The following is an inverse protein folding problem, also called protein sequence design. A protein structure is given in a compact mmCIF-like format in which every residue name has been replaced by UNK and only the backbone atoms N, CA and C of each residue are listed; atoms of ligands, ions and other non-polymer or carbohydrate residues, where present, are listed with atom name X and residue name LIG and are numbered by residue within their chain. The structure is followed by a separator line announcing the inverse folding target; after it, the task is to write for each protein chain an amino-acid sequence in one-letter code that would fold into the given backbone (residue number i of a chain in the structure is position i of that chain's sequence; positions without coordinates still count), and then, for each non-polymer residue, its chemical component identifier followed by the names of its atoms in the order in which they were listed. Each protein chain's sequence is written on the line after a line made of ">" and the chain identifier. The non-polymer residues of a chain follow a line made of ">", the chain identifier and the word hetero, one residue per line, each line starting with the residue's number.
data_IF_065901091203
#
_entry.id   IF_065901091203
#
_cell.length_a   1.000
_cell.length_b   1.000
_cell.length_c   1.000
_cell.angle_alpha   90.00
_cell.angle_beta   90.00
_cell.angle_gamma   90.00
#
_symmetry.space_group_name_H-M   'P 1'
#
loop_
_entity.id
_entity.type
_entity.pdbx_description
1 polymer ?
#
# COMPACT_ATOMS: atom_id res chain seq x y z
N UNK A 1 4.96 -14.10 -72.91
CA UNK A 1 4.75 -12.96 -73.34
C UNK A 1 4.13 -12.22 -72.17
N UNK A 2 4.08 -11.65 -71.64
CA UNK A 2 3.25 -10.71 -70.60
C UNK A 2 2.35 -11.76 -69.55
N UNK A 3 3.32 -11.59 -68.30
CA UNK A 3 2.45 -11.56 -66.81
C UNK A 3 3.68 -10.93 -66.15
N UNK A 4 3.30 -9.35 -65.90
CA UNK A 4 4.07 -8.31 -64.62
C UNK A 4 3.07 -7.72 -64.49
N UNK A 5 2.64 -7.42 -63.52
CA UNK A 5 2.33 -6.13 -63.13
C UNK A 5 1.38 -6.59 -61.96
N UNK A 6 1.29 -7.00 -61.07
CA UNK A 6 -0.45 -6.93 -59.76
C UNK A 6 0.91 -6.90 -58.44
N UNK A 7 2.05 -6.82 -58.48
CA UNK A 7 3.03 -7.46 -57.07
C UNK A 7 3.17 -5.76 -56.03
N UNK A 8 2.83 -4.73 -57.08
CA UNK A 8 3.75 -3.23 -56.11
C UNK A 8 2.35 -3.03 -55.44
N UNK A 9 1.30 -3.10 -55.33
CA UNK A 9 0.39 -2.64 -54.32
C UNK A 9 0.16 -2.40 -52.94
N UNK A 10 0.26 -4.26 -52.72
CA UNK A 10 0.42 -5.39 -51.59
C UNK A 10 1.88 -4.51 -50.57
N UNK A 11 3.24 -4.49 -51.39
CA UNK A 11 4.32 -4.03 -50.46
C UNK A 11 4.31 -2.41 -50.10
N UNK A 12 3.52 -1.69 -50.62
CA UNK A 12 2.66 0.12 -50.50
C UNK A 12 2.13 -0.18 -48.55
N UNK A 13 1.47 -1.18 -48.43
CA UNK A 13 0.44 -1.39 -47.33
C UNK A 13 1.22 -2.01 -45.98
N UNK A 14 2.23 -2.91 -46.33
CA UNK A 14 3.43 -3.75 -45.47
C UNK A 14 4.60 -2.61 -45.04
N UNK A 15 4.73 -1.68 -45.74
CA UNK A 15 5.58 -0.37 -45.81
C UNK A 15 5.61 0.53 -44.95
N UNK A 16 4.23 0.76 -45.18
CA UNK A 16 3.79 1.81 -44.03
C UNK A 16 3.40 1.07 -42.77
N UNK A 17 3.31 0.05 -42.13
CA UNK A 17 3.00 -0.26 -40.90
C UNK A 17 4.53 -0.55 -40.24
N UNK A 18 5.44 -1.00 -40.86
CA UNK A 18 7.21 -1.29 -40.50
C UNK A 18 7.75 -0.18 -40.45
N UNK A 19 7.49 1.00 -40.97
CA UNK A 19 7.67 2.57 -40.99
C UNK A 19 7.40 3.30 -39.76
N UNK A 20 6.40 2.36 -38.99
CA UNK A 20 6.31 3.33 -37.73
C UNK A 20 6.93 2.49 -36.51
N UNK A 21 7.47 1.11 -36.79
CA UNK A 21 8.78 0.44 -35.85
C UNK A 21 9.77 1.00 -35.94
N UNK A 22 10.57 1.66 -37.48
CA UNK A 22 11.60 1.98 -36.73
C UNK A 22 11.31 3.87 -36.00
N UNK A 23 10.13 4.73 -36.05
CA UNK A 23 10.32 5.86 -35.43
C UNK A 23 9.99 5.66 -34.11
N UNK A 24 9.66 4.68 -33.20
CA UNK A 24 9.87 4.62 -31.96
C UNK A 24 11.01 4.22 -31.44
N UNK A 25 12.54 3.74 -32.00
CA UNK A 25 13.58 3.80 -31.15
C UNK A 25 14.29 4.97 -31.49
N UNK A 26 13.98 5.73 -32.24
CA UNK A 26 14.74 6.75 -32.02
C UNK A 26 13.93 8.72 -31.81
N UNK A 27 13.83 8.40 -30.68
CA UNK A 27 13.15 9.51 -30.10
C UNK A 27 14.43 9.80 -28.88
N UNK A 28 15.47 10.62 -29.89
CA UNK A 28 16.30 11.44 -29.15
C UNK A 28 15.78 12.07 -27.63
N UNK A 29 16.53 11.55 -26.76
CA UNK A 29 15.42 11.88 -25.18
C UNK A 29 15.82 13.35 -25.28
N UNK A 30 14.78 13.67 -25.10
CA UNK A 30 14.63 15.67 -24.82
C UNK A 30 15.51 14.73 -23.10
N UNK A 31 16.58 15.92 -22.44
CA UNK A 31 17.22 15.92 -21.46
C UNK A 31 16.42 16.29 -20.38
N UNK A 32 15.02 16.58 -20.40
CA UNK A 32 14.29 17.30 -19.47
C UNK A 32 14.67 16.39 -17.54
N UNK A 33 15.25 17.55 -17.04
CA UNK A 33 15.54 17.12 -15.69
C UNK A 33 13.96 17.31 -15.10
N UNK A 34 13.14 16.67 -15.02
CA UNK A 34 11.64 16.54 -14.82
C UNK A 34 11.60 15.67 -13.72
N UNK A 35 11.47 15.95 -12.49
CA UNK A 35 10.98 15.57 -11.37
C UNK A 35 10.49 14.37 -11.60
N UNK A 36 10.93 12.98 -11.26
CA UNK A 36 10.64 11.83 -11.47
C UNK A 36 9.43 12.08 -10.43
N UNK A 37 9.20 12.08 -9.24
CA UNK A 37 7.70 11.75 -8.59
C UNK A 37 6.59 12.42 -9.02
N UNK A 38 6.19 12.67 -10.83
CA UNK A 38 5.14 13.42 -10.97
C UNK A 38 4.45 12.46 -11.74
N UNK A 39 4.76 11.11 -11.95
CA UNK A 39 3.85 10.12 -13.07
C UNK A 39 2.56 9.40 -12.60
N UNK A 40 2.52 9.03 -11.52
CA UNK A 40 1.45 8.47 -10.19
C UNK A 40 0.78 9.70 -9.67
N UNK A 41 1.62 11.14 -9.01
CA UNK A 41 1.37 12.01 -8.44
C UNK A 41 0.05 12.27 -8.57
N UNK A 42 -0.47 12.87 -9.43
CA UNK A 42 -2.05 12.59 -9.96
C UNK A 42 -3.12 11.81 -9.60
N UNK A 43 -3.07 10.84 -9.92
CA UNK A 43 -3.73 9.63 -9.14
C UNK A 43 -3.90 9.11 -7.77
N UNK A 44 -2.48 9.29 -7.50
CA UNK A 44 -1.99 9.34 -5.90
C UNK A 44 -2.84 10.43 -5.01
N UNK A 45 -3.33 11.56 -5.50
CA UNK A 45 -3.82 13.05 -5.31
C UNK A 45 -4.84 12.40 -5.15
N UNK A 46 -5.49 11.84 -6.30
CA UNK A 46 -7.42 11.89 -6.50
C UNK A 46 -7.82 10.37 -5.32
N UNK A 47 -6.82 9.71 -5.09
CA UNK A 47 -7.35 8.56 -4.51
C UNK A 47 -7.59 9.03 -2.63
N UNK A 48 -6.24 9.59 -2.65
CA UNK A 48 -6.16 10.62 -1.33
C UNK A 48 -7.53 11.47 -0.99
N UNK A 49 -8.08 11.83 -1.78
CA UNK A 49 -9.30 12.80 -1.49
C UNK A 49 -10.61 12.02 -1.51
N UNK A 50 -10.49 10.50 -2.28
CA UNK A 50 -11.79 10.17 -2.94
C UNK A 50 -11.64 8.72 -2.13
N UNK A 51 -10.62 8.23 -1.24
CA UNK A 51 -11.26 7.29 -0.82
C UNK A 51 -11.72 6.55 0.70
N UNK A 52 -12.41 5.84 0.24
CA UNK A 52 -13.41 5.65 1.36
C UNK A 52 -12.89 5.19 3.03
N UNK A 53 -11.70 4.05 2.43
CA UNK A 53 -10.74 3.39 3.35
C UNK A 53 -10.35 5.00 4.22
N UNK A 54 -9.61 5.56 3.38
CA UNK A 54 -8.81 6.90 4.15
C UNK A 54 -10.17 7.67 5.11
N UNK A 55 -11.55 7.84 4.88
CA UNK A 55 -12.50 8.12 5.31
C UNK A 55 -12.79 7.43 6.54
N UNK A 56 -12.70 6.04 6.31
CA UNK A 56 -13.41 5.41 7.49
C UNK A 56 -12.26 5.28 8.26
N UNK A 57 -10.86 5.49 8.36
CA UNK A 57 -9.49 5.90 9.00
C UNK A 57 -9.73 6.65 10.03
N UNK A 58 -10.10 7.93 9.33
CA UNK A 58 -10.29 9.54 9.71
C UNK A 58 -11.37 9.33 10.86
N UNK A 59 -12.72 8.81 10.44
CA UNK A 59 -13.88 8.57 11.30
C UNK A 59 -13.47 7.89 12.58
N UNK A 60 -12.92 6.41 12.20
CA UNK A 60 -12.59 5.56 13.27
C UNK A 60 -11.19 6.41 14.22
N UNK A 61 -10.38 7.35 13.78
CA UNK A 61 -9.29 8.36 14.43
C UNK A 61 -9.56 9.27 15.74
N UNK A 62 -11.58 10.17 14.66
CA UNK A 62 -12.11 10.81 15.56
C UNK A 62 -12.93 10.18 16.44
N UNK A 63 -13.35 8.99 16.69
CA UNK A 63 -13.82 8.22 17.41
C UNK A 63 -13.11 7.88 18.40
N UNK A 64 -11.95 6.98 18.56
CA UNK A 64 -10.58 7.12 18.89
C UNK A 64 -10.35 8.10 19.96
N UNK A 65 -10.55 9.45 19.51
CA UNK A 65 -9.70 10.34 20.19
C UNK A 65 -10.99 10.73 21.19
N UNK A 66 -12.31 10.72 20.90
CA UNK A 66 -13.01 11.08 21.72
C UNK A 66 -12.98 10.33 22.63
N UNK A 67 -13.05 8.64 22.63
CA UNK A 67 -13.09 7.48 23.42
C UNK A 67 -11.92 7.79 24.25
N UNK A 68 -10.88 8.24 23.76
CA UNK A 68 -9.52 8.96 25.16
C UNK A 68 -9.66 9.81 25.58
N UNK A 69 -10.64 10.22 25.78
CA UNK A 69 -11.66 11.86 26.60
C UNK A 69 -12.65 11.20 27.54
N UNK A 70 -13.03 9.88 27.55
CA UNK A 70 -14.01 9.31 28.38
C UNK A 70 -13.41 8.74 30.11
N UNK A 71 -14.44 9.39 31.02
CA UNK A 71 -13.89 8.57 32.28
C UNK A 71 -12.55 9.69 32.66
N UNK A 72 -12.68 10.58 32.10
CA UNK A 72 -11.44 11.96 32.66
C UNK A 72 -12.57 12.93 33.99
N UNK A 73 -13.81 12.58 33.98
CA UNK A 73 -14.54 13.48 34.94
C UNK A 73 -14.73 12.72 35.94
N UNK A 74 -14.78 12.94 37.46
CA UNK A 74 -15.79 12.55 38.62
C UNK A 74 -16.40 11.86 38.40
N UNK A 75 -16.79 10.62 38.74
CA UNK A 75 -18.18 9.44 38.85
C UNK A 75 -19.01 10.62 39.44
N UNK A 76 -20.15 9.90 39.06
CA UNK A 76 -21.37 10.79 39.04
C UNK A 76 -22.00 10.55 40.42
N UNK A 77 -22.83 12.07 41.29
CA UNK A 77 -23.13 11.64 42.37
C UNK A 77 -23.81 10.31 42.81
N UNK A 78 -23.87 9.78 43.69
CA UNK A 78 -25.15 8.16 43.85
C UNK A 78 -25.86 8.99 44.66
N UNK A 79 -27.44 8.47 44.68
CA UNK A 79 -28.34 8.56 45.59
C UNK A 79 -28.91 7.08 46.25
N UNK A 80 -29.47 7.52 47.56
CA UNK A 80 -29.36 6.19 48.12
C UNK A 80 -30.92 6.57 48.66
N UNK A 81 -32.20 5.86 48.60
CA UNK A 81 -33.24 6.01 49.59
C UNK A 81 -33.92 4.62 49.57
N UNK A 82 -33.77 4.33 51.06
CA UNK A 82 -33.90 2.82 51.70
C UNK A 82 -35.63 3.07 52.55
N UNK A 83 -35.78 1.89 52.40
CA UNK A 83 -36.94 1.97 53.18
C UNK A 83 -36.85 0.16 54.07
N UNK A 84 -36.95 0.44 55.26
CA UNK A 84 -36.84 -0.81 55.86
C UNK A 84 -38.19 -0.87 56.85
N UNK A 85 -38.96 -1.82 56.68
CA UNK A 85 -40.10 -1.84 57.35
C UNK A 85 -39.83 -3.22 58.66
N UNK A 86 -40.25 -2.56 59.90
CA UNK A 86 -39.55 -3.15 60.99
C UNK A 86 -40.74 -4.46 61.45
N UNK A 87 -40.29 -5.21 62.19
CA UNK A 87 -40.62 -6.46 62.22
C UNK A 87 -42.15 -6.69 62.94
N UNK A 88 -41.90 -5.74 64.22
CA UNK A 88 -43.01 -5.16 65.28
C UNK A 88 -43.58 -3.86 64.94
N UNK A 89 -43.29 -3.43 63.66
CA UNK A 89 -43.99 -2.58 63.26
C UNK A 89 -43.19 -1.47 63.26
N UNK A 90 -43.39 -0.24 62.96
CA UNK A 90 -42.93 1.27 62.34
C UNK A 90 -42.20 0.50 60.87
N UNK A 91 -41.55 1.89 60.51
CA UNK A 91 -40.25 1.84 59.47
C UNK A 91 -39.46 2.87 59.55
N UNK A 92 -38.28 2.73 59.33
CA UNK A 92 -36.80 3.30 59.06
C UNK A 92 -37.13 4.03 57.02
N UNK A 93 -36.72 5.16 57.21
CA UNK A 93 -36.20 5.67 56.13
C UNK A 93 -34.96 6.18 55.62
N UNK A 94 -34.17 5.76 55.00
CA UNK A 94 -32.87 6.39 54.24
C UNK A 94 -32.32 7.03 53.24
N UNK A 95 -32.50 8.41 53.26
CA UNK A 95 -32.05 8.83 51.96
C UNK A 95 -30.74 9.34 52.61
N UNK A 96 -29.47 8.56 51.18
CA UNK A 96 -28.29 9.46 50.95
C UNK A 96 -28.07 9.77 49.91
N UNK A 97 -27.06 11.02 49.73
CA UNK A 97 -26.50 11.72 48.19
C UNK A 97 -25.08 11.81 48.44
N UNK A 98 -24.33 10.83 48.01
CA UNK A 98 -22.74 11.23 48.03
C UNK A 98 -21.92 10.96 46.45
N UNK A 99 -21.38 11.77 46.59
CA UNK A 99 -19.53 12.20 45.63
C UNK A 99 -18.23 11.33 45.77
N UNK A 100 -18.17 10.24 44.77
CA UNK A 100 -16.90 10.05 45.13
C UNK A 100 -15.75 10.71 44.11
N UNK A 101 -14.73 11.08 44.78
CA UNK A 101 -13.55 11.85 43.86
C UNK A 101 -12.42 10.90 44.12
N UNK A 102 -11.76 11.24 42.67
CA UNK A 102 -10.05 10.41 42.60
C UNK A 102 -8.84 11.25 43.24
N UNK A 103 -7.89 11.15 43.99
CA UNK A 103 -7.79 12.39 44.13
C UNK A 103 -6.88 13.12 42.68
N UNK A 104 -6.67 14.24 43.01
CA UNK A 104 -6.75 14.95 42.29
C UNK A 104 -5.75 14.84 40.83
N UNK A 105 -4.74 14.71 41.58
CA UNK A 105 -3.76 14.32 40.32
C UNK A 105 -3.91 12.74 39.23
N UNK A 106 -4.80 12.13 39.49
CA UNK A 106 -5.29 10.94 38.91
C UNK A 106 -5.99 11.86 37.67
N UNK A 107 -6.78 12.82 37.85
CA UNK A 107 -7.58 13.60 37.18
C UNK A 107 -6.40 13.99 35.62
N UNK A 108 -5.56 14.73 36.07
CA UNK A 108 -4.38 15.36 35.61
C UNK A 108 -3.57 14.56 34.85
N UNK A 109 -3.38 13.06 35.55
CA UNK A 109 -2.47 12.11 34.44
C UNK A 109 -3.19 10.83 33.76
N UNK A 110 -4.42 10.93 33.89
CA UNK A 110 -5.67 10.81 32.71
C UNK A 110 -5.17 11.48 31.52
N UNK A 111 -5.62 12.79 31.59
CA UNK A 111 -5.68 14.04 30.64
C UNK A 111 -4.32 14.15 29.53
N UNK A 112 -3.46 13.82 30.73
CA UNK A 112 -2.31 13.71 29.79
C UNK A 112 -1.58 12.60 29.32
N UNK A 113 -2.55 11.40 29.62
CA UNK A 113 -2.36 10.33 28.49
C UNK A 113 -3.31 10.30 27.66
N UNK A 114 -4.40 10.75 27.66
CA UNK A 114 -5.30 10.36 26.48
C UNK A 114 -4.93 11.43 25.94
N UNK A 115 -4.41 12.57 25.98
CA UNK A 115 -3.50 14.03 24.70
C UNK A 115 -2.35 12.66 24.34
N UNK A 116 -1.52 12.25 24.93
CA UNK A 116 -0.39 11.20 24.21
C UNK A 116 -1.66 10.30 22.94
N UNK A 117 -2.62 9.84 23.60
CA UNK A 117 -3.34 8.79 22.86
C UNK A 117 -3.60 9.33 21.09
N UNK A 118 -4.35 10.40 21.53
CA UNK A 118 -4.81 11.44 20.77
C UNK A 118 -3.54 11.39 19.82
N UNK A 119 -2.41 12.31 20.20
CA UNK A 119 -1.35 12.31 19.16
C UNK A 119 -1.37 10.75 18.38
N UNK A 120 -0.68 9.71 19.07
CA UNK A 120 -0.79 8.53 18.70
C UNK A 120 -1.75 8.21 17.64
N UNK A 121 -3.31 8.61 18.01
CA UNK A 121 -3.91 8.05 16.78
C UNK A 121 -3.44 9.23 15.98
N UNK A 122 -3.36 9.98 15.55
CA UNK A 122 -3.36 10.90 14.34
C UNK A 122 -1.77 10.51 13.65
N UNK A 123 -0.61 9.83 14.45
CA UNK A 123 0.34 9.52 13.70
C UNK A 123 0.00 8.23 13.30
N UNK A 124 -0.65 7.24 13.66
CA UNK A 124 -1.44 5.84 12.86
C UNK A 124 -2.03 5.90 11.88
N UNK A 125 -3.11 7.15 11.76
CA UNK A 125 -3.85 7.76 10.70
C UNK A 125 -2.84 8.13 9.62
N UNK A 126 -1.60 8.95 9.73
CA UNK A 126 -0.46 8.76 8.49
C UNK A 126 0.49 8.03 8.38
N UNK A 127 0.38 7.11 8.74
CA UNK A 127 1.12 5.93 9.16
C UNK A 127 0.09 4.75 7.48
N UNK A 128 -1.27 4.61 8.01
CA UNK A 128 -2.31 3.93 7.05
C UNK A 128 -2.48 4.70 5.74
N UNK A 129 -1.89 6.30 6.15
CA UNK A 129 -2.47 6.92 4.57
C UNK A 129 -1.24 6.24 3.67
N UNK A 130 -0.09 6.17 4.53
CA UNK A 130 1.51 6.48 3.33
C UNK A 130 0.94 4.38 2.98
N UNK A 131 0.48 3.69 3.66
CA UNK A 131 0.52 1.76 3.47
C UNK A 131 -0.53 2.10 2.33
N UNK A 132 -1.74 2.87 2.21
CA UNK A 132 -2.75 3.18 0.89
C UNK A 132 -2.02 3.49 -0.31
N UNK A 133 -1.69 4.14 0.04
CA UNK A 133 -0.97 5.26 -1.60
C UNK A 133 0.39 4.26 -1.76
N UNK A 134 1.07 3.22 -0.90
CA UNK A 134 2.23 2.57 -1.66
C UNK A 134 1.05 1.85 -2.28
N UNK A 135 0.53 1.30 -1.92
CA UNK A 135 -0.55 0.22 -2.31
C UNK A 135 -1.22 0.59 -3.87
N UNK A 136 -1.24 2.10 -3.75
CA UNK A 136 -2.04 2.72 -5.05
C UNK A 136 -0.89 2.68 -5.76
N UNK A 137 0.43 3.34 -5.54
CA UNK A 137 1.34 3.28 -6.30
C UNK A 137 2.13 2.33 -7.47
N UNK A 138 2.00 1.37 -6.21
CA UNK A 138 2.52 -0.52 -6.99
C UNK A 138 1.57 -0.69 -7.94
N UNK A 139 -0.05 -0.62 -7.96
CA UNK A 139 -0.90 -1.06 -8.74
C UNK A 139 -0.81 0.07 -10.25
N UNK A 140 0.05 1.00 -10.09
CA UNK A 140 -0.13 1.81 -11.15
C UNK A 140 1.45 1.60 -11.50
N UNK A 141 2.14 1.17 -11.30
CA UNK A 141 3.65 0.61 -11.62
C UNK A 141 3.06 -0.84 -12.42
N UNK A 142 2.44 -1.81 -11.75
CA UNK A 142 1.74 -2.83 -12.36
C UNK A 142 1.32 -2.66 -13.43
N UNK A 143 0.27 -1.41 -13.52
CA UNK A 143 -0.46 -0.97 -14.57
C UNK A 143 -0.25 -0.85 -16.11
N UNK A 144 1.33 -0.06 -15.07
CA UNK A 144 2.53 0.83 -16.57
C UNK A 144 2.79 -0.61 -17.24
N UNK A 145 3.24 -1.71 -16.59
CA UNK A 145 3.96 -2.86 -17.02
C UNK A 145 3.27 -3.59 -17.92
N UNK A 146 1.42 -4.07 -17.14
CA UNK A 146 0.37 -4.40 -18.75
C UNK A 146 0.20 -3.76 -19.69
N UNK A 147 -0.09 -2.89 -19.60
CA UNK A 147 -0.07 -1.72 -20.72
C UNK A 147 0.89 -1.79 -21.59
N UNK A 148 2.10 -2.16 -21.31
CA UNK A 148 3.25 -2.19 -22.10
C UNK A 148 3.17 -3.75 -22.85
N UNK A 149 2.98 -4.93 -22.09
CA UNK A 149 2.96 -5.84 -22.10
C UNK A 149 1.89 -6.10 -23.51
N UNK A 150 0.35 -5.48 -22.85
CA UNK A 150 -0.19 -5.44 -23.98
C UNK A 150 -0.39 -5.23 -25.73
N UNK A 151 0.16 -3.97 -24.95
CA UNK A 151 0.75 -3.49 -27.16
C UNK A 151 1.82 -4.60 -27.29
N UNK A 152 2.71 -4.80 -26.66
CA UNK A 152 3.55 -5.88 -27.35
C UNK A 152 2.99 -7.40 -28.06
N UNK A 153 2.05 -7.92 -27.15
CA UNK A 153 1.45 -9.39 -27.87
C UNK A 153 0.17 -8.41 -28.69
N UNK A 154 -0.15 -7.43 -28.50
CA UNK A 154 -1.11 -7.01 -29.74
C UNK A 154 -0.39 -7.01 -31.26
N UNK A 155 1.27 -6.61 -30.85
CA UNK A 155 1.94 -6.83 -32.42
C UNK A 155 1.82 -8.48 -32.56
N UNK A 156 2.39 -9.13 -31.87
CA UNK A 156 2.57 -10.18 -31.96
C UNK A 156 1.80 -11.06 -32.71
N UNK A 157 0.42 -10.85 -31.81
CA UNK A 157 -0.92 -10.84 -32.69
C UNK A 157 -0.78 -10.99 -33.76
N UNK A 158 -0.68 -9.35 -34.61
CA UNK A 158 -0.80 -9.15 -35.90
C UNK A 158 -0.06 -9.68 -36.61
N UNK A 159 0.84 -10.22 -36.38
CA UNK A 159 2.41 -10.67 -36.78
C UNK A 159 2.22 -12.67 -37.13
N UNK A 160 1.31 -13.10 -36.16
CA UNK A 160 1.05 -14.35 -35.76
C UNK A 160 0.07 -14.47 -37.48
N UNK A 161 -0.91 -13.67 -36.86
CA UNK A 161 -2.56 -14.08 -38.01
C UNK A 161 -1.75 -13.88 -39.84
N UNK A 162 -1.24 -12.94 -39.89
CA UNK A 162 -0.29 -12.94 -41.10
C UNK A 162 0.38 -13.75 -41.67
N UNK A 163 0.90 -14.50 -40.52
CA UNK A 163 1.88 -15.80 -40.86
C UNK A 163 0.81 -17.08 -40.72
N UNK A 164 0.08 -17.56 -39.99
CA UNK A 164 -1.25 -18.09 -40.02
C UNK A 164 -1.70 -18.04 -41.29
N UNK A 165 -2.18 -16.79 -41.82
CA UNK A 165 -3.00 -16.59 -43.06
C UNK A 165 -2.16 -16.91 -44.12
N UNK A 166 -0.73 -16.60 -44.17
CA UNK A 166 0.07 -16.81 -45.18
C UNK A 166 0.22 -18.22 -45.40
N UNK A 167 0.23 -19.04 -44.66
CA UNK A 167 0.77 -20.48 -44.68
C UNK A 167 -0.34 -21.47 -44.57
N UNK A 168 -1.68 -20.88 -44.72
CA UNK A 168 -3.33 -21.51 -44.87
C UNK A 168 -3.33 -21.46 -46.54
N UNK A 169 -2.62 -20.46 -47.19
CA UNK A 169 -2.83 -19.93 -48.89
C UNK A 169 -1.66 -21.32 -49.40
N UNK A 170 -0.32 -20.98 -48.56
CA UNK A 170 0.54 -21.97 -49.14
C UNK A 170 0.29 -23.49 -49.37
N UNK A 171 -0.83 -23.67 -48.08
CA UNK A 171 -0.80 -25.25 -47.98
C UNK A 171 -1.74 -25.59 -49.06
N UNK A 172 -2.84 -24.51 -49.55
CA UNK A 172 -3.48 -25.12 -50.34
C UNK A 172 -3.24 -25.10 -51.66
N UNK A 173 -2.10 -24.15 -52.05
CA UNK A 173 -1.49 -24.47 -52.93
C UNK A 173 -0.46 -25.54 -53.30
N UNK A 174 -0.13 -26.19 -52.31
CA UNK A 174 0.86 -27.24 -52.18
C UNK A 174 2.13 -27.31 -51.89
N UNK A 175 2.40 -25.64 -51.51
CA UNK A 175 3.53 -25.04 -51.21
C UNK A 175 3.95 -25.22 -49.39
N UNK A 176 3.35 -25.57 -48.67
CA UNK A 176 3.42 -26.40 -47.67
C UNK A 176 2.60 -27.30 -47.13
N UNK A 177 3.64 -27.78 -45.88
CA UNK A 177 3.11 -29.05 -45.53
C UNK A 177 1.77 -28.72 -43.72
N UNK A 178 0.97 -29.50 -43.81
CA UNK A 178 0.05 -29.24 -43.04
C UNK A 178 0.53 -29.24 -41.47
N UNK A 179 1.84 -29.73 -41.46
CA UNK A 179 2.83 -29.12 -40.26
C UNK A 179 2.93 -28.15 -39.74
N UNK A 180 3.74 -27.28 -41.00
CA UNK A 180 3.77 -26.22 -40.54
C UNK A 180 2.44 -25.11 -40.61
N UNK A 181 1.36 -25.19 -41.24
CA UNK A 181 0.34 -24.92 -41.52
C UNK A 181 -0.63 -25.11 -40.09
N UNK A 182 -0.42 -26.04 -39.27
CA UNK A 182 -0.80 -26.31 -37.53
C UNK A 182 0.49 -25.67 -37.13
N UNK A 183 1.87 -25.59 -37.25
CA UNK A 183 2.75 -24.68 -36.41
C UNK A 183 2.20 -23.16 -35.95
N UNK A 184 1.60 -22.57 -37.41
CA UNK A 184 1.45 -21.37 -37.46
C UNK A 184 0.17 -21.12 -36.77
N UNK A 185 -0.98 -22.04 -37.21
CA UNK A 185 -2.32 -21.87 -36.07
C UNK A 185 -1.99 -21.97 -34.56
N UNK A 186 -1.32 -22.56 -33.95
CA UNK A 186 -0.89 -23.05 -32.61
C UNK A 186 -0.36 -21.79 -32.23
N UNK A 187 0.64 -20.83 -32.85
CA UNK A 187 1.48 -19.80 -32.41
C UNK A 187 0.41 -18.65 -32.38
N UNK A 188 -0.44 -18.72 -33.64
CA UNK A 188 -1.98 -18.06 -33.76
C UNK A 188 -2.59 -17.97 -31.87
N UNK A 189 -2.91 -18.55 -31.90
CA UNK A 189 -3.78 -19.64 -30.64
C UNK A 189 -3.19 -19.01 -29.44
N UNK A 190 -1.62 -19.28 -29.52
CA UNK A 190 -1.35 -18.80 -28.02
C UNK A 190 -0.53 -17.29 -27.78
N UNK A 191 -0.29 -16.40 -29.21
CA UNK A 191 -0.64 -14.79 -29.02
C UNK A 191 -2.27 -14.53 -28.67
N UNK A 192 -2.81 -14.73 -29.27
CA UNK A 192 -4.68 -14.68 -28.24
C UNK A 192 -4.84 -15.01 -27.34
N UNK A 193 -4.42 -16.11 -26.42
CA UNK A 193 -4.41 -16.33 -25.30
C UNK A 193 -3.63 -15.70 -24.20
N UNK A 194 -2.37 -15.67 -24.80
CA UNK A 194 -1.77 -14.15 -23.58
C UNK A 194 -1.79 -12.90 -23.89
N UNK A 195 -2.42 -12.40 -25.20
CA UNK A 195 -2.92 -11.06 -25.06
C UNK A 195 -4.20 -11.18 -23.68
N UNK A 196 -5.36 -11.80 -23.97
CA UNK A 196 -6.75 -12.22 -23.05
C UNK A 196 -6.21 -11.81 -21.76
N UNK A 197 -5.11 -13.04 -21.51
CA UNK A 197 -4.39 -13.45 -20.09
C UNK A 197 -3.91 -11.66 -19.78
N UNK A 198 -3.37 -11.05 -20.19
CA UNK A 198 -2.81 -9.75 -20.17
C UNK A 198 -3.79 -8.01 -19.59
N UNK A 199 -4.61 -8.67 -20.65
CA UNK A 199 -5.89 -7.52 -20.90
C UNK A 199 -6.94 -8.22 -19.39
N UNK A 200 -6.78 -9.33 -19.03
CA UNK A 200 -7.50 -9.67 -18.00
C UNK A 200 -6.97 -9.05 -16.54
N UNK A 201 -5.38 -9.43 -16.26
CA UNK A 201 -4.92 -8.88 -15.25
C UNK A 201 -5.24 -7.04 -15.34
N UNK A 202 -4.79 -6.47 -16.34
CA UNK A 202 -5.15 -4.69 -16.51
C UNK A 202 -6.70 -4.72 -16.14
N UNK A 203 -7.52 -5.16 -16.30
CA UNK A 203 -8.84 -4.98 -16.04
C UNK A 203 -9.07 -5.10 -14.19
N UNK A 204 -8.16 -6.22 -13.69
CA UNK A 204 -8.17 -6.33 -12.33
C UNK A 204 -7.50 -5.34 -11.32
N UNK A 205 -6.12 -4.50 -12.40
CA UNK A 205 -5.44 -3.81 -11.66
C UNK A 205 -6.86 -2.66 -11.64
N UNK A 206 -7.00 -1.59 -13.06
CA UNK A 206 -8.12 -0.54 -12.88
C UNK A 206 -9.13 -1.27 -12.22
N UNK A 207 -9.57 -2.07 -12.27
CA UNK A 207 -10.83 -2.19 -10.76
C UNK A 207 -10.01 -2.05 -9.35
N UNK A 208 -9.01 -2.82 -9.22
CA UNK A 208 -8.14 -2.02 -7.63
C UNK A 208 -8.01 -0.47 -7.51
N UNK A 209 -7.32 -0.14 -8.47
CA UNK A 209 -7.12 1.56 -8.16
C UNK A 209 -8.82 2.23 -8.44
N UNK A 210 -9.81 1.87 -8.91
CA UNK A 210 -10.95 1.91 -8.85
C UNK A 210 -11.42 1.93 -7.45
N UNK A 211 -11.82 1.06 -6.87
CA UNK A 211 -11.57 0.62 -5.22
C UNK A 211 -11.23 1.79 -4.61
N UNK A 212 -9.53 1.80 -4.72
CA UNK A 212 -8.70 2.54 -3.57
C UNK A 212 -9.20 4.14 -3.75
N UNK A 213 -9.69 4.26 -4.85
CA UNK A 213 -10.40 5.62 -5.50
C UNK A 213 -12.12 6.04 -5.09
N UNK A 214 -12.16 5.41 -4.20
CA UNK A 214 -13.72 5.30 -3.63
C UNK A 214 -14.95 4.79 -4.73
N UNK A 215 -14.30 4.34 -5.39
CA UNK A 215 -15.72 3.57 -6.14
C UNK A 215 -14.83 4.82 -7.82
N UNK A 216 -14.56 5.34 -8.36
CA UNK A 216 -14.52 6.46 -8.89
C UNK A 216 -13.44 5.98 -10.08
N UNK A 217 -13.74 5.81 -10.90
CA UNK A 217 -12.80 4.67 -12.12
C UNK A 217 -11.20 5.98 -12.65
N UNK A 218 -10.30 5.04 -12.52
CA UNK A 218 -9.02 5.48 -12.95
C UNK A 218 -8.33 5.44 -14.73
N UNK A 219 -8.11 6.33 -15.03
CA UNK A 219 -7.79 6.14 -16.39
C UNK A 219 -6.48 6.06 -16.72
N UNK A 220 -5.17 5.16 -16.87
CA UNK A 220 -3.87 5.34 -16.78
C UNK A 220 -3.88 4.53 -18.65
N UNK A 221 -3.02 5.06 -19.34
CA UNK A 221 -2.70 4.58 -20.38
C UNK A 221 -1.14 4.33 -20.95
N UNK A 222 -0.30 5.14 -20.02
CA UNK A 222 1.28 5.10 -19.44
C UNK A 222 2.13 3.49 -19.97
N UNK A 223 2.62 3.51 -20.81
CA UNK A 223 3.42 2.11 -21.64
C UNK A 223 4.75 2.05 -20.87
N UNK A 224 5.37 3.28 -20.55
CA UNK A 224 6.61 3.30 -20.10
C UNK A 224 6.87 4.07 -18.93
N UNK A 225 8.20 4.20 -17.98
CA UNK A 225 8.57 4.21 -16.35
C UNK A 225 8.70 6.09 -16.86
N UNK A 226 9.07 6.97 -16.24
CA UNK A 226 9.73 8.36 -16.20
C UNK A 226 10.88 7.59 -16.42
N UNK A 227 12.14 8.60 -15.97
CA UNK A 227 13.33 8.17 -15.98
C UNK A 227 13.38 7.79 -14.27
N UNK A 228 14.50 7.02 -13.84
CA UNK A 228 14.58 6.34 -12.54
C UNK A 228 15.55 7.71 -11.78
N UNK A 229 14.63 7.79 -10.58
CA UNK A 229 15.47 8.67 -9.35
C UNK A 229 16.89 7.99 -8.97
N UNK A 230 18.31 8.89 -8.88
CA UNK A 230 19.61 7.94 -8.72
C UNK A 230 19.39 7.67 -7.03
N UNK A 231 19.84 6.25 -6.86
CA UNK A 231 19.81 6.44 -5.56
C UNK A 231 20.78 6.58 -4.58
N UNK A 232 20.55 7.03 -3.33
CA UNK A 232 21.83 7.88 -2.60
C UNK A 232 23.10 7.72 -2.48
N UNK A 233 23.90 8.43 -2.64
CA UNK A 233 25.68 7.91 -3.05
C UNK A 233 25.91 7.38 -1.15
N UNK A 234 25.32 8.22 -0.11
CA UNK A 234 25.34 7.72 1.16
C UNK A 234 24.42 6.95 1.64
N UNK A 235 24.29 5.41 1.76
CA UNK A 235 23.33 4.97 2.37
C UNK A 235 22.89 5.19 3.62
N UNK A 236 24.26 5.06 4.38
CA UNK A 236 23.66 5.28 5.90
C UNK A 236 23.20 6.50 6.54
N UNK A 237 23.79 7.64 6.34
CA UNK A 237 22.84 8.59 6.06
C UNK A 237 21.58 8.89 5.98
N UNK A 238 21.29 8.44 4.49
CA UNK A 238 20.60 7.90 4.05
C UNK A 238 18.97 7.25 4.85
N UNK A 239 19.25 5.91 5.26
CA UNK A 239 18.46 5.06 6.42
C UNK A 239 18.31 6.10 7.44
N UNK A 240 18.86 6.74 8.36
CA UNK A 240 18.94 7.49 9.16
C UNK A 240 17.41 8.61 8.84
N UNK A 241 17.89 9.05 7.67
CA UNK A 241 16.69 10.16 7.41
C UNK A 241 15.47 9.69 7.29
N UNK A 242 15.59 8.77 6.67
CA UNK A 242 14.49 7.80 5.73
C UNK A 242 13.54 7.15 7.36
N UNK A 243 14.70 6.79 8.14
CA UNK A 243 13.56 6.79 9.92
C UNK A 243 13.29 7.70 10.44
N UNK A 244 14.05 8.58 10.16
CA UNK A 244 13.51 9.85 10.70
C UNK A 244 12.18 10.81 10.35
N UNK A 245 11.88 10.35 8.70
CA UNK A 245 11.01 11.01 8.35
C UNK A 245 9.40 9.77 8.43
N UNK A 246 9.86 8.97 8.65
CA UNK A 246 8.81 7.53 8.59
C UNK A 246 7.93 7.36 9.21
N UNK A 247 6.48 7.78 9.13
CA UNK A 247 5.42 7.88 10.05
C UNK A 247 4.86 7.17 11.06
N UNK A 248 5.38 5.63 10.79
CA UNK A 248 5.58 4.50 11.47
C UNK A 248 6.38 4.73 12.44
N UNK A 249 7.73 5.11 12.33
CA UNK A 249 8.61 5.32 13.37
C UNK A 249 7.82 6.62 14.40
N UNK A 250 7.29 7.31 13.98
CA UNK A 250 7.00 8.25 14.64
C UNK A 250 5.72 7.81 15.41
N UNK A 251 4.85 7.25 14.72
CA UNK A 251 3.93 5.83 16.16
C UNK A 251 4.55 5.70 16.80
N UNK A 252 5.87 4.67 16.86
CA UNK A 252 5.99 3.77 17.43
C UNK A 252 6.98 4.60 18.61
N UNK A 253 7.30 5.42 18.38
CA UNK A 253 8.41 6.58 19.26
C UNK A 253 6.89 7.14 20.17
N UNK A 254 5.62 7.35 19.64
CA UNK A 254 4.76 7.96 20.81
C UNK A 254 4.32 6.84 21.17
N UNK A 255 4.04 5.21 20.68
CA UNK A 255 3.83 5.16 21.74
C UNK A 255 4.43 4.17 23.41
N UNK A 256 5.54 4.74 22.74
CA UNK A 256 6.54 4.64 24.29
C UNK A 256 5.91 5.98 25.27
N UNK A 257 5.83 6.81 24.59
CA UNK A 257 5.45 8.41 25.46
C UNK A 257 3.98 7.27 26.01
N UNK A 258 2.80 7.25 24.95
CA UNK A 258 1.44 6.76 25.91
C UNK A 258 1.86 5.76 27.17
N UNK A 259 3.07 4.62 27.09
CA UNK A 259 3.10 3.59 27.39
C UNK A 259 3.86 4.98 29.45
N UNK A 260 4.77 5.06 29.16
CA UNK A 260 5.15 5.78 29.97
C UNK A 260 4.30 6.97 30.68
N UNK A 261 3.07 7.68 30.39
CA UNK A 261 1.98 7.96 30.74
C UNK A 261 1.08 7.65 31.52
N UNK A 262 1.15 6.23 31.05
CA UNK A 262 0.27 4.69 31.97
C UNK A 262 0.74 4.29 32.84
N UNK A 263 2.21 4.47 33.20
CA UNK A 263 3.08 4.32 34.33
C UNK A 263 2.51 5.41 35.39
N UNK A 264 2.46 6.41 34.85
CA UNK A 264 1.80 8.16 35.30
C UNK A 264 0.25 7.70 36.41
N UNK A 265 -0.12 7.09 34.85
CA UNK A 265 -1.94 6.88 36.07
C UNK A 265 -1.75 5.99 36.84
N UNK A 266 -1.07 4.98 36.45
CA UNK A 266 -0.76 3.30 37.35
C UNK A 266 -0.58 3.68 38.52
N UNK A 267 0.36 4.65 39.03
CA UNK A 267 0.82 5.49 40.32
C UNK A 267 0.15 6.42 40.74
N UNK A 268 -0.64 6.71 40.28
CA UNK A 268 -2.11 7.89 40.93
C UNK A 268 -3.11 6.75 41.11
N UNK A 269 -3.26 5.62 40.46
CA UNK A 269 -4.34 5.23 41.00
C UNK A 269 -4.10 4.55 42.44
N UNK A 270 -2.89 4.46 42.82
CA UNK A 270 -2.73 3.67 44.41
C UNK A 270 -2.64 5.01 45.24
N UNK A 271 -3.15 6.17 45.05
CA UNK A 271 -3.35 7.06 45.88
C UNK A 271 -4.85 7.25 46.55
N UNK A 272 -5.32 7.57 47.67
CA UNK A 272 -6.25 7.59 48.46
C UNK A 272 -7.78 8.16 47.42
N UNK A 273 -8.76 7.71 47.64
CA UNK A 273 -10.06 8.39 46.75
C UNK A 273 -10.90 9.55 48.02
N UNK A 274 -11.82 9.88 48.02
CA UNK A 274 -12.65 10.70 48.73
C UNK A 274 -13.87 10.77 48.33
N UNK A 275 -14.99 10.59 49.77
CA UNK A 275 -15.78 10.77 49.03
C UNK A 275 -16.46 11.77 50.11
N UNK A 276 -17.61 12.39 49.59
CA UNK A 276 -18.06 13.33 50.56
C UNK A 276 -19.93 13.34 49.99
N UNK A 277 -20.73 13.46 51.22
CA UNK A 277 -21.81 12.75 51.23
C UNK A 277 -22.84 13.64 52.51
N UNK A 278 -24.61 13.53 52.05
CA UNK A 278 -24.85 13.66 52.79
C UNK A 278 -26.19 12.59 53.25
N UNK A 279 -26.45 11.86 54.56
CA UNK A 279 -27.11 11.11 54.78
C UNK A 279 -28.19 11.30 55.79
N UNK A 280 -29.41 10.82 55.87
CA UNK A 280 -30.61 11.24 56.85
C UNK A 280 -31.04 10.07 57.01
N UNK A 281 -31.27 9.44 58.27
CA UNK A 281 -32.08 8.27 58.91
C UNK A 281 -33.52 8.63 59.55
N UNK A 282 -34.67 8.48 59.22
CA UNK A 282 -35.92 8.90 59.99
C UNK A 282 -36.50 7.32 60.17
N UNK A 283 -37.06 7.64 61.17
CA UNK A 283 -38.40 6.56 61.96
C UNK A 283 -39.17 7.18 62.55
N UNK A 284 -40.36 6.45 63.13
CA UNK A 284 -41.67 7.32 63.60
C UNK A 284 -41.53 8.22 64.66
N UNK A 285 -40.25 8.05 65.14
CA UNK A 285 -40.29 8.50 66.63
C UNK A 285 -38.55 9.71 67.07
N UNK A 286 -38.02 9.19 65.82
CA UNK A 286 -36.80 10.27 65.92
C UNK A 286 -35.83 10.59 64.40
N UNK A 287 -35.40 11.33 63.90
CA UNK A 287 -34.74 11.64 62.63
C UNK A 287 -32.93 12.12 62.83
N UNK A 288 -32.45 11.54 62.16
CA UNK A 288 -30.72 11.79 62.29
C UNK A 288 -30.90 12.32 60.99
N UNK A 289 -29.65 13.29 61.04
CA UNK A 289 -28.94 14.08 59.53
C UNK A 289 -27.72 14.15 59.83
N UNK A 290 -27.00 14.10 58.61
CA UNK A 290 -25.91 15.37 58.90
C UNK A 290 -24.43 15.15 57.34
N UNK A 291 -23.60 15.01 57.72
CA UNK A 291 -22.30 15.02 56.91
C UNK A 291 -21.90 13.75 56.99
N UNK A 292 -21.59 13.14 55.78
CA UNK A 292 -20.63 12.21 55.35
C UNK A 292 -19.07 12.13 54.86
N UNK A 293 -18.05 12.14 55.43
CA UNK A 293 -16.78 11.83 54.51
C UNK A 293 -15.96 10.55 55.14
N UNK A 294 -15.59 10.16 53.33
CA UNK A 294 -15.34 8.81 53.45
C UNK A 294 -13.95 8.97 52.52
N UNK A 295 -12.98 8.54 53.23
CA UNK A 295 -11.47 7.81 52.51
C UNK A 295 -11.49 6.27 52.37
N UNK A 296 -10.75 6.04 51.35
CA UNK A 296 -10.74 4.68 50.66
C UNK A 296 -9.24 4.56 50.26
N UNK A 297 -8.70 3.94 51.21
CA UNK A 297 -7.16 3.65 51.00
C UNK A 297 -7.05 2.20 50.13
N UNK A 298 -6.70 2.35 49.03
CA UNK A 298 -6.30 1.28 48.31
C UNK A 298 -4.68 0.26 48.68
N UNK A 299 -5.64 -0.39 49.47
CA UNK A 299 -4.01 -1.12 50.17
C UNK A 299 -3.53 -2.40 48.94
N UNK A 300 -4.74 -2.85 48.31
CA UNK A 300 -4.40 -4.03 47.72
C UNK A 300 -5.10 -4.21 46.23
N UNK A 301 -5.78 -3.45 45.53
CA UNK A 301 -6.72 -3.10 44.51
C UNK A 301 -5.39 -3.16 43.76
N UNK A 302 -4.55 -2.26 43.80
CA UNK A 302 -3.36 -1.79 42.94
C UNK A 302 -2.05 -2.42 43.07
N UNK A 303 -1.95 -3.72 43.48
CA UNK A 303 -1.13 -4.77 43.15
C UNK A 303 -0.42 -4.87 42.12
N UNK A 304 0.97 -4.94 41.92
CA UNK A 304 1.44 -5.02 40.55
C UNK A 304 1.02 -3.96 39.32
N UNK A 305 -0.03 -3.33 39.52
CA UNK A 305 -0.25 -2.01 38.43
C UNK A 305 0.78 -1.77 37.77
N UNK A 306 1.69 -0.83 38.71
CA UNK A 306 2.82 -0.08 38.47
C UNK A 306 4.21 -0.96 37.85
N UNK A 307 3.98 -2.07 38.12
CA UNK A 307 4.84 -3.36 37.37
C UNK A 307 4.75 -3.71 36.31
N UNK A 308 3.67 -4.03 36.20
CA UNK A 308 2.75 -4.25 34.61
C UNK A 308 2.79 -3.08 33.55
N UNK A 309 2.62 -1.87 34.11
CA UNK A 309 2.93 -0.30 33.39
C UNK A 309 4.39 -0.31 32.93
N UNK A 310 5.31 -0.45 33.96
CA UNK A 310 6.78 -0.97 33.80
C UNK A 310 7.22 -1.60 32.57
N UNK A 311 6.81 -2.75 32.69
CA UNK A 311 6.73 -3.78 31.58
C UNK A 311 6.30 -3.61 29.82
N UNK A 312 5.13 -2.85 29.90
CA UNK A 312 4.33 -2.24 28.90
C UNK A 312 5.66 -0.87 28.33
N UNK A 313 6.17 -0.27 29.14
CA UNK A 313 7.35 0.28 28.23
C UNK A 313 8.06 -0.42 27.99
N UNK A 314 9.03 -1.46 28.50
CA UNK A 314 9.88 -1.85 28.10
C UNK A 314 9.49 -2.92 27.24
N UNK A 315 8.23 -3.18 26.78
CA UNK A 315 7.97 -3.64 25.63
C UNK A 315 7.47 -2.97 24.17
N UNK A 316 7.13 -1.49 24.76
CA UNK A 316 7.33 -0.77 23.89
C UNK A 316 8.52 -0.44 23.16
N UNK A 317 9.29 -0.19 23.74
CA UNK A 317 10.77 0.21 23.74
C UNK A 317 11.47 -0.91 22.97
N UNK A 318 11.36 -2.11 23.35
CA UNK A 318 12.01 -3.53 22.26
C UNK A 318 11.18 -3.60 21.28
N UNK A 319 9.75 -3.18 21.25
CA UNK A 319 9.28 -3.25 19.90
C UNK A 319 9.85 -2.04 18.53
N UNK A 320 9.84 -0.87 19.30
CA UNK A 320 10.77 0.02 18.46
C UNK A 320 12.04 -0.72 18.19
N UNK A 321 13.34 -1.41 18.92
CA UNK A 321 14.33 -1.34 18.74
C UNK A 321 14.23 -3.06 17.48
N UNK A 322 13.36 -3.93 17.17
CA UNK A 322 12.97 -4.89 16.45
C UNK A 322 12.75 -4.28 15.51
N UNK A 323 11.73 -3.49 15.03
CA UNK A 323 11.19 -2.32 13.66
C UNK A 323 12.47 -1.74 13.14
N UNK A 324 13.36 -0.86 13.94
CA UNK A 324 14.00 -0.44 13.46
C UNK A 324 15.45 -1.20 12.81
N UNK A 325 15.58 -2.73 13.36
CA UNK A 325 16.16 -3.70 12.51
C UNK A 325 15.83 -4.19 11.24
N UNK A 326 14.57 -4.70 11.53
CA UNK A 326 13.74 -5.29 10.37
C UNK A 326 13.43 -4.26 9.28
N UNK A 327 13.65 -2.52 9.22
CA UNK A 327 13.66 -2.06 8.78
C UNK A 327 14.83 -1.33 7.78
N UNK A 328 16.04 -1.04 8.67
CA UNK A 328 17.38 -1.18 8.68
C UNK A 328 17.79 -2.17 7.33
N UNK A 329 17.05 -3.26 7.50
CA UNK A 329 17.60 -4.75 6.80
C UNK A 329 17.27 -4.68 5.39
N UNK A 330 15.41 -4.40 5.56
CA UNK A 330 14.86 -4.20 4.38
C UNK A 330 15.11 -3.16 3.29
N UNK A 331 15.55 -1.72 4.27
CA UNK A 331 16.23 -0.73 3.28
C UNK A 331 17.45 -1.49 2.52
N UNK A 332 18.11 -2.11 3.25
CA UNK A 332 19.56 -2.39 2.43
C UNK A 332 19.77 -3.33 1.63
N UNK A 333 18.44 -4.61 1.94
CA UNK A 333 17.72 -5.44 0.96
C UNK A 333 17.41 -4.45 -0.77
N UNK A 334 16.39 -3.62 -0.53
CA UNK A 334 16.10 -3.33 -1.44
C UNK A 334 16.76 -2.25 -1.71
N UNK A 335 18.00 -1.51 -1.47
CA UNK A 335 18.72 -0.53 -2.01
C UNK A 335 20.01 -1.99 -2.92
N UNK A 336 20.33 -2.86 -2.58
CA UNK A 336 21.28 -3.54 -3.25
C UNK A 336 19.99 -4.04 -4.62
N UNK A 337 18.78 -4.50 -4.17
CA UNK A 337 18.36 -5.47 -5.19
C UNK A 337 18.02 -3.94 -6.51
N UNK A 338 17.71 -2.93 -5.89
CA UNK A 338 17.53 -1.52 -7.00
C UNK A 338 19.04 -1.40 -7.75
N UNK A 339 20.51 -1.52 -6.74
CA UNK A 339 21.47 -1.50 -7.96
C UNK A 339 21.76 -2.64 -8.93
N UNK A 340 21.25 -3.46 -8.61
CA UNK A 340 21.37 -5.45 -9.55
C UNK A 340 20.84 -4.78 -10.91
N UNK A 341 19.03 -4.30 -10.39
CA UNK A 341 18.28 -4.50 -11.35
C UNK A 341 18.74 -3.39 -12.71
N UNK A 342 19.13 -1.79 -11.76
CA UNK A 342 19.53 -1.04 -12.44
C UNK A 342 20.94 -1.85 -13.62
N UNK A 343 21.74 -2.54 -13.01
CA UNK A 343 22.90 -3.19 -13.74
C UNK A 343 22.02 -4.43 -14.93
N UNK A 344 21.36 -4.74 -14.48
CA UNK A 344 20.95 -5.24 -15.34
C UNK A 344 20.12 -4.91 -16.36
N UNK A 345 19.06 -4.23 -16.48
CA UNK A 345 18.51 -3.38 -17.23
C UNK A 345 19.78 -2.50 -18.28
N UNK A 346 20.29 -2.03 -17.83
CA UNK A 346 21.59 -1.16 -18.74
C UNK A 346 21.99 -2.40 -19.44
N UNK A 347 22.33 -3.59 -19.05
CA UNK A 347 23.21 -4.71 -19.96
C UNK A 347 21.93 -5.30 -21.26
N UNK A 348 20.61 -5.01 -20.73
CA UNK A 348 19.76 -5.48 -21.42
C UNK A 348 19.66 -4.49 -22.99
N UNK A 349 19.69 -2.92 -22.36
CA UNK A 349 19.47 -1.93 -23.06
C UNK A 349 20.50 -1.92 -24.34
N UNK A 350 21.67 -2.17 -23.51
CA UNK A 350 22.83 -2.22 -24.79
C UNK A 350 23.33 -3.49 -25.46
N UNK A 351 22.19 -4.59 -25.18
CA UNK A 351 21.95 -5.37 -26.17
C UNK A 351 21.12 -5.47 -27.48
N UNK A 352 19.94 -4.70 -27.01
CA UNK A 352 18.79 -4.42 -27.66
C UNK A 352 19.38 -3.20 -28.70
N UNK A 353 19.76 -2.52 -28.32
CA UNK A 353 20.28 -0.99 -29.06
C UNK A 353 21.06 -1.34 -30.11
N UNK A 354 21.83 -2.78 -30.16
CA UNK A 354 22.99 -3.04 -30.85
C UNK A 354 22.63 -4.00 -31.67
N UNK A 355 21.51 -4.63 -31.53
CA UNK A 355 20.68 -5.71 -32.56
C UNK A 355 19.24 -5.94 -32.44
N UNK A 356 19.02 -4.82 -33.25
CA UNK A 356 17.46 -4.49 -33.33
C UNK A 356 16.87 -5.81 -34.86
N UNK A 357 16.63 -7.44 -33.93
CA UNK A 357 16.51 -8.71 -34.58
C UNK A 357 15.31 -8.49 -35.17
N UNK A 358 14.39 -8.03 -34.52
CA UNK A 358 12.71 -8.57 -34.84
C UNK A 358 12.44 -8.07 -36.87
N UNK A 359 13.39 -7.07 -37.49
CA UNK A 359 13.23 -6.66 -38.39
C UNK A 359 13.61 -7.45 -39.28
N UNK A 360 15.24 -8.03 -39.24
CA UNK A 360 16.07 -8.60 -39.57
C UNK A 360 15.24 -9.98 -40.03
N UNK A 361 14.96 -10.53 -38.77
CA UNK A 361 14.42 -12.14 -38.47
C UNK A 361 13.43 -11.98 -39.38
N UNK A 362 12.20 -11.02 -39.56
CA UNK A 362 11.24 -11.00 -40.20
C UNK A 362 12.00 -10.92 -41.80
N UNK A 363 12.56 -10.21 -42.62
CA UNK A 363 13.06 -10.07 -43.91
C UNK A 363 13.61 -11.24 -43.77
N UNK A 364 14.35 -11.95 -43.26
CA UNK A 364 15.36 -13.02 -43.51
C UNK A 364 14.24 -14.31 -43.92
N UNK A 365 12.70 -14.48 -43.19
CA UNK A 365 12.07 -15.44 -42.87
C UNK A 365 11.31 -15.04 -44.21
N UNK A 366 10.67 -13.66 -44.58
CA UNK A 366 10.24 -13.06 -46.04
C UNK A 366 11.13 -13.65 -47.53
N UNK A 367 12.45 -13.41 -47.24
CA UNK A 367 13.13 -13.58 -47.96
C UNK A 367 13.72 -15.06 -48.59
N UNK A 368 13.01 -15.67 -47.66
CA UNK A 368 13.13 -17.56 -47.92
C UNK A 368 14.24 -17.86 -46.54
N UNK A 369 15.17 -17.36 -46.39
CA UNK A 369 16.39 -17.75 -45.81
C UNK A 369 16.25 -18.24 -44.23
N UNK A 370 15.25 -18.47 -44.08
CA UNK A 370 14.81 -19.02 -42.49
C UNK A 370 13.47 -19.79 -42.75
N UNK A 371 13.28 -21.02 -42.09
CA UNK A 371 12.45 -21.52 -42.01
C UNK A 371 11.21 -21.33 -41.15
N UNK A 372 10.21 -21.47 -41.49
CA UNK A 372 8.63 -21.34 -40.41
C UNK A 372 9.51 -21.40 -39.05
N UNK A 373 9.85 -22.69 -38.66
CA UNK A 373 10.35 -23.01 -37.21
C UNK A 373 11.21 -22.24 -36.63
N UNK A 374 12.70 -22.28 -37.48
CA UNK A 374 13.38 -21.22 -37.30
C UNK A 374 13.18 -20.02 -37.08
N UNK A 375 12.34 -18.93 -37.59
CA UNK A 375 11.99 -17.94 -37.49
C UNK A 375 11.34 -17.67 -36.11
N UNK A 376 9.98 -18.52 -35.40
CA UNK A 376 8.94 -18.67 -34.75
C UNK A 376 10.16 -18.71 -33.60
N UNK A 377 11.28 -20.01 -33.61
CA UNK A 377 11.76 -20.35 -32.10
C UNK A 377 13.06 -19.22 -32.10
N UNK A 378 13.53 -18.31 -33.10
CA UNK A 378 13.98 -16.81 -33.00
C UNK A 378 13.49 -15.43 -32.51
N UNK A 379 11.89 -15.46 -32.84
CA UNK A 379 11.02 -14.66 -32.78
C UNK A 379 10.78 -14.62 -31.04
N UNK A 380 10.53 -15.73 -30.79
CA UNK A 380 9.88 -16.40 -29.12
C UNK A 380 11.26 -15.91 -28.09
N UNK A 381 12.38 -16.42 -28.70
CA UNK A 381 13.95 -16.32 -27.86
C UNK A 381 13.86 -14.43 -27.79
N UNK A 382 13.57 -14.23 -28.76
CA UNK A 382 13.69 -12.22 -28.58
C UNK A 382 12.60 -11.76 -27.78
N UNK A 383 11.21 -12.22 -28.07
CA UNK A 383 10.54 -11.71 -27.35
C UNK A 383 10.20 -11.68 -25.80
N UNK A 384 10.91 -13.06 -25.67
CA UNK A 384 11.23 -13.47 -23.77
C UNK A 384 12.02 -12.52 -23.69
N UNK A 385 13.19 -12.33 -23.99
CA UNK A 385 14.14 -11.73 -23.60
C UNK A 385 13.36 -10.14 -23.34
N UNK A 386 13.28 -10.24 -24.33
CA UNK A 386 12.36 -8.44 -24.48
C UNK A 386 11.39 -7.83 -23.08
N UNK A 387 10.53 -9.26 -22.90
CA UNK A 387 9.78 -8.87 -22.00
C UNK A 387 10.49 -9.23 -20.46
N UNK A 388 11.73 -10.13 -20.38
CA UNK A 388 12.38 -9.94 -19.26
C UNK A 388 12.93 -8.33 -18.56
N UNK A 389 13.38 -7.68 -19.76
CA UNK A 389 13.28 -6.49 -19.33
C UNK A 389 12.49 -5.57 -19.21
N UNK A 390 11.61 -5.84 -19.34
CA UNK A 390 10.57 -5.20 -18.93
C UNK A 390 9.69 -5.36 -17.49
N UNK A 391 9.81 -7.01 -17.37
CA UNK A 391 9.81 -7.21 -15.96
C UNK A 391 11.01 -6.82 -14.98
N UNK A 392 12.09 -6.58 -15.44
CA UNK A 392 12.76 -6.03 -14.61
C UNK A 392 12.81 -4.82 -14.47
N UNK A 393 12.56 -3.77 -15.59
CA UNK A 393 12.24 -2.07 -15.48
C UNK A 393 10.98 -2.15 -14.06
N UNK A 394 9.69 -2.59 -14.33
CA UNK A 394 8.71 -3.15 -13.37
C UNK A 394 9.22 -3.19 -11.76
N UNK A 395 9.96 -4.19 -11.95
CA UNK A 395 10.55 -5.02 -10.54
C UNK A 395 11.89 -4.19 -10.07
N UNK A 396 12.66 -2.92 -10.49
CA UNK A 396 12.73 -1.80 -10.05
C UNK A 396 11.96 -0.83 -9.32
N UNK A 397 11.01 -0.77 -10.44
CA UNK A 397 10.06 0.78 -9.79
C UNK A 397 9.53 0.26 -8.64
N UNK A 398 9.18 -1.27 -8.06
CA UNK A 398 8.38 -1.47 -7.13
C UNK A 398 9.07 -1.57 -6.04
N UNK A 399 10.52 -1.60 -6.05
CA UNK A 399 11.98 -1.73 -5.32
C UNK A 399 11.98 -0.25 -4.83
N UNK A 400 12.12 0.58 -5.65
CA UNK A 400 12.30 2.08 -5.12
C UNK A 400 11.10 2.49 -4.82
N UNK A 401 9.78 2.29 -5.54
CA UNK A 401 8.38 2.74 -4.76
C UNK A 401 8.38 2.31 -3.26
N UNK A 402 8.79 1.32 -2.63
CA UNK A 402 9.23 0.61 -1.33
C UNK A 402 10.25 1.25 -0.66
N UNK A 403 11.39 1.71 -1.22
CA UNK A 403 12.56 2.56 -0.43
C UNK A 403 12.39 3.74 -0.20
N UNK A 404 11.06 4.61 -1.17
CA UNK A 404 11.10 5.93 -0.84
C UNK A 404 9.99 5.95 -0.58
N UNK A 405 8.95 4.58 0.16
CA UNK A 405 7.75 4.70 0.83
C UNK A 405 7.45 6.26 1.71
N UNK A 406 7.93 5.89 2.62
CA UNK A 406 8.28 7.21 4.13
C UNK A 406 7.90 8.70 2.91
N UNK A 407 8.28 9.10 1.63
CA UNK A 407 7.72 10.47 1.40
C UNK A 407 6.07 10.12 1.02
N UNK A 408 5.01 9.54 0.99
CA UNK A 408 3.96 9.57 0.45
C UNK A 408 3.17 9.67 1.70
#
# INVERSE_FOLDING_TARGET
>A
MRIRINNIKDNAMIRRTVSCLAMCLSAVMPLFAGNTDGQFRKILDEIERNSTTLAVYGKSTEAQKIGNRTGLAPENPEIELGYLPGIHGGARKDIGISQSFDFPTLYSRKGKLADAQNVSADLQLRSRRMDLLLEAERCCIELVFNNALAALYSRQLDNAKAVADAYERKFRHGDATRIECNKAALNLTNMENELKKVNLERRQLLSRLTMLNGGVPVEMADTSYNPVRQLPSDFRAWVLEAEAANPAFAYLRQEIEVAKKGVGVSKAMGLPKFSVGYAGEFTPDEGWQGVKLGVSIPLWENRNRVKHARAEVAAAEQAMDDARLQYSARLEFLFEQCRELTGNISRYESVFEKNSNDELLYRAFTGGELSLLDYLLELEYYFNSYEKLMQTQRDLRLALAELYAYEL
#
